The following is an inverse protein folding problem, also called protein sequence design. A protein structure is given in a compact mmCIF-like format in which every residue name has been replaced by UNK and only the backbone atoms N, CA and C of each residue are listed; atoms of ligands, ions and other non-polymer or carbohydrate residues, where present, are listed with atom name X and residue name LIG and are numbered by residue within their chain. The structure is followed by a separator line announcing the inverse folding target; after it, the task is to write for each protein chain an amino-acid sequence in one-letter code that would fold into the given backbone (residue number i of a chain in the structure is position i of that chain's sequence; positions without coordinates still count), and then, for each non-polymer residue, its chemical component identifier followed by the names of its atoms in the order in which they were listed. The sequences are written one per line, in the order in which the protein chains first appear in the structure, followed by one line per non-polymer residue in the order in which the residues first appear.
data_IF_104198103746
#
_entry.id   IF_104198103746
#
_cell.length_a   1.000
_cell.length_b   1.000
_cell.length_c   1.000
_cell.angle_alpha   90.00
_cell.angle_beta   90.00
_cell.angle_gamma   90.00
#
_symmetry.space_group_name_H-M   'P 1'
#
loop_
_entity.id
_entity.type
_entity.pdbx_description
1 polymer ?
#
# COMPACT_ATOMS: atom_id res chain seq x y z
N UNK A 1 -35.32 13.98 -8.40
CA UNK A 1 -34.86 13.79 -9.58
C UNK A 1 -33.37 14.64 -9.98
N UNK A 2 -32.23 14.19 -9.38
CA UNK A 2 -31.47 15.09 -9.53
C UNK A 2 -31.01 15.47 -11.35
N UNK A 3 -30.78 16.55 -11.76
CA UNK A 3 -30.57 17.22 -13.38
C UNK A 3 -29.64 16.01 -13.67
N UNK A 4 -29.43 15.65 -14.93
CA UNK A 4 -28.43 15.14 -15.81
C UNK A 4 -27.35 15.33 -15.85
N UNK A 5 -26.92 16.67 -15.56
CA UNK A 5 -25.37 16.94 -15.23
C UNK A 5 -25.27 16.90 -13.88
N UNK A 6 -26.26 16.66 -13.10
CA UNK A 6 -25.80 17.01 -11.56
C UNK A 6 -25.69 14.93 -11.09
N UNK A 7 -26.28 14.21 -11.64
CA UNK A 7 -25.91 12.69 -11.91
C UNK A 7 -24.49 12.59 -12.16
N UNK A 8 -23.82 12.99 -14.01
CA UNK A 8 -22.70 12.76 -14.17
C UNK A 8 -21.78 13.26 -13.17
N UNK A 9 -21.81 14.44 -12.65
CA UNK A 9 -20.77 14.31 -11.24
C UNK A 9 -20.73 14.24 -10.42
N UNK A 10 -21.81 13.28 -9.89
CA UNK A 10 -21.81 12.07 -9.21
C UNK A 10 -21.21 10.90 -9.59
N UNK A 11 -21.98 10.41 -10.32
CA UNK A 11 -21.81 9.10 -10.98
C UNK A 11 -20.37 8.64 -11.57
N UNK A 12 -19.88 9.34 -12.53
CA UNK A 12 -18.62 9.64 -12.95
C UNK A 12 -17.04 9.04 -11.92
N UNK A 13 -17.25 10.15 -11.32
CA UNK A 13 -15.96 10.31 -10.18
C UNK A 13 -16.15 8.97 -9.84
N UNK A 14 -17.67 8.37 -9.09
CA UNK A 14 -17.66 7.27 -8.19
C UNK A 14 -17.39 5.90 -8.80
N UNK A 15 -17.31 5.82 -10.07
CA UNK A 15 -17.11 4.61 -11.28
C UNK A 15 -15.56 4.93 -11.64
N UNK A 16 -14.95 5.83 -11.44
CA UNK A 16 -13.33 5.94 -11.26
C UNK A 16 -12.63 5.57 -10.07
N UNK A 17 -13.64 6.16 -8.90
CA UNK A 17 -12.78 5.47 -7.33
C UNK A 17 -12.68 3.65 -7.59
N UNK A 18 -14.29 3.50 -7.88
CA UNK A 18 -14.66 2.06 -8.61
C UNK A 18 -13.69 1.08 -8.93
N UNK A 19 -12.68 1.76 -10.73
CA UNK A 19 -12.09 1.22 -11.19
C UNK A 19 -10.41 1.29 -11.27
N UNK A 20 -10.06 2.20 -9.66
CA UNK A 20 -8.85 2.14 -9.03
C UNK A 20 -7.92 0.71 -8.93
N UNK A 21 -8.60 -0.43 -8.46
CA UNK A 21 -8.20 -1.87 -8.20
C UNK A 21 -8.22 -2.43 -9.90
N UNK A 22 -8.61 -2.45 -10.76
CA UNK A 22 -8.08 -2.41 -12.15
C UNK A 22 -7.41 -1.70 -12.98
N UNK A 23 -7.34 -0.56 -12.56
CA UNK A 23 -6.32 0.22 -13.12
C UNK A 23 -4.69 0.50 -13.03
N UNK A 24 -4.72 0.20 -11.86
CA UNK A 24 -3.62 -0.27 -11.13
C UNK A 24 -2.54 -1.36 -11.23
N UNK A 25 -3.97 -2.08 -12.43
CA UNK A 25 -2.69 -3.27 -12.74
C UNK A 25 -2.29 -2.50 -14.65
N UNK A 26 -2.62 -1.85 -14.79
CA UNK A 26 -2.64 -1.39 -15.81
C UNK A 26 -1.49 -0.19 -16.00
N UNK A 27 -1.08 -0.02 -15.06
CA UNK A 27 0.18 0.65 -14.78
C UNK A 27 -0.02 2.19 -13.98
N UNK A 28 0.20 3.09 -14.27
CA UNK A 28 0.27 4.00 -13.30
C UNK A 28 -0.45 5.10 -13.79
N UNK A 29 -0.79 5.14 -15.21
CA UNK A 29 -1.64 6.27 -16.03
C UNK A 29 -2.86 6.47 -15.55
N UNK A 30 -3.45 4.90 -16.02
CA UNK A 30 -4.64 5.06 -15.96
C UNK A 30 -5.03 6.06 -14.28
N UNK A 31 -4.61 4.82 -13.12
CA UNK A 31 -4.62 5.36 -11.38
C UNK A 31 -4.49 6.68 -11.24
N UNK A 32 -3.79 7.05 -12.12
CA UNK A 32 -3.20 8.50 -11.63
C UNK A 32 -4.31 9.09 -12.40
N UNK A 33 -4.60 9.49 -13.18
CA UNK A 33 -5.28 9.96 -14.15
C UNK A 33 -6.89 10.19 -13.37
N UNK A 34 -7.90 9.28 -12.95
CA UNK A 34 -8.67 8.73 -12.26
C UNK A 34 -8.56 9.72 -11.13
N UNK A 35 -7.16 9.39 -10.18
CA UNK A 35 -6.97 10.33 -8.89
C UNK A 35 -7.47 11.59 -9.24
N UNK A 36 -6.99 12.17 -10.41
CA UNK A 36 -7.03 13.78 -11.24
C UNK A 36 -8.37 14.07 -10.84
N UNK A 37 -8.98 13.64 -12.12
CA UNK A 37 -10.24 13.55 -12.48
C UNK A 37 -11.51 13.66 -11.13
N UNK A 38 -11.39 12.46 -10.42
CA UNK A 38 -11.81 12.66 -9.27
C UNK A 38 -11.76 13.52 -8.26
N UNK A 39 -10.24 14.33 -7.71
CA UNK A 39 -10.00 15.84 -7.35
C UNK A 39 -10.78 16.49 -8.00
N UNK A 40 -10.80 17.10 -9.06
CA UNK A 40 -11.20 17.86 -10.44
C UNK A 40 -12.83 17.73 -9.96
N UNK A 41 -13.82 16.82 -9.88
CA UNK A 41 -14.81 16.42 -9.81
C UNK A 41 -15.61 17.02 -7.86
N UNK A 42 -14.71 16.54 -7.31
CA UNK A 42 -14.94 17.04 -5.56
C UNK A 42 -14.82 18.21 -5.68
N UNK A 43 -13.87 19.02 -6.53
CA UNK A 43 -13.93 20.85 -6.33
C UNK A 43 -14.95 21.09 -6.77
N UNK A 44 -15.32 20.71 -7.87
CA UNK A 44 -16.11 21.45 -8.62
C UNK A 44 -18.00 21.32 -8.02
N UNK A 45 -18.07 19.97 -7.01
CA UNK A 45 -19.26 19.75 -5.93
C UNK A 45 -19.25 20.37 -5.21
N UNK A 46 -17.74 20.15 -4.31
CA UNK A 46 -18.19 21.58 -3.28
C UNK A 46 -18.11 23.07 -3.60
N UNK A 47 -17.71 23.46 -5.13
CA UNK A 47 -17.83 24.69 -5.06
C UNK A 47 -19.28 24.82 -5.19
N UNK A 48 -19.77 24.01 -6.51
CA UNK A 48 -21.35 24.22 -7.08
C UNK A 48 -22.33 24.68 -5.51
N UNK A 49 -22.35 23.22 -4.42
CA UNK A 49 -22.80 23.18 -3.72
C UNK A 49 -22.69 23.88 -2.13
N UNK A 50 -21.27 24.47 -2.34
CA UNK A 50 -20.95 25.19 -0.94
C UNK A 50 -20.91 24.25 0.33
N UNK A 51 -20.51 22.86 -0.15
CA UNK A 51 -19.93 22.34 0.86
C UNK A 51 -19.00 21.80 1.45
N UNK A 52 -18.50 23.11 2.02
CA UNK A 52 -16.79 22.74 2.58
C UNK A 52 -16.48 22.53 3.61
N UNK A 53 -17.66 21.78 4.42
CA UNK A 53 -17.52 21.59 5.85
C UNK A 53 -16.59 20.13 5.62
N UNK A 54 -16.36 19.44 4.32
CA UNK A 54 -15.41 18.50 4.30
C UNK A 54 -14.11 18.81 4.17
N UNK A 55 -13.16 19.68 4.47
CA UNK A 55 -11.92 20.46 4.21
C UNK A 55 -12.24 20.74 6.03
N UNK A 56 -13.24 20.60 7.00
CA UNK A 56 -12.76 20.54 8.21
C UNK A 56 -12.31 19.24 8.25
N UNK A 57 -12.05 18.18 8.04
CA UNK A 57 -11.64 16.84 8.57
C UNK A 57 -10.09 16.67 9.24
N UNK A 58 -10.14 16.18 10.48
CA UNK A 58 -8.89 16.52 11.19
C UNK A 58 -7.91 15.85 10.17
N UNK A 59 -8.12 14.66 9.44
CA UNK A 59 -7.00 14.35 8.80
C UNK A 59 -6.42 14.96 7.75
N UNK A 60 -7.49 15.64 7.24
CA UNK A 60 -6.93 16.47 5.66
C UNK A 60 -6.18 17.43 6.19
N UNK A 61 -6.27 18.75 7.49
CA UNK A 61 -5.58 19.26 7.86
C UNK A 61 -4.20 18.53 8.55
N UNK A 62 -3.92 17.89 9.23
CA UNK A 62 -3.26 17.63 9.20
C UNK A 62 -2.16 17.46 8.07
N UNK A 63 -2.61 16.30 7.41
CA UNK A 63 -2.34 16.06 5.13
C UNK A 63 -1.81 17.27 5.42
N UNK A 64 -2.40 18.34 5.27
CA UNK A 64 -1.82 19.62 4.48
C UNK A 64 -0.85 20.56 5.45
N UNK A 65 -1.24 19.85 6.56
CA UNK A 65 0.04 20.62 7.47
C UNK A 65 1.47 19.54 6.43
N UNK A 66 1.45 18.65 6.47
CA UNK A 66 2.48 17.99 5.97
C UNK A 66 2.98 18.04 4.58
N UNK A 67 1.86 18.45 3.92
CA UNK A 67 1.73 19.10 2.46
C UNK A 67 2.56 20.51 2.41
N UNK A 68 2.33 21.28 2.89
CA UNK A 68 3.07 22.62 3.25
C UNK A 68 4.69 22.64 3.74
N UNK A 69 4.62 21.45 4.38
CA UNK A 69 6.12 21.25 5.16
C UNK A 69 6.87 20.73 3.44
N UNK A 70 5.96 19.80 2.99
CA UNK A 70 6.87 19.22 1.51
C UNK A 70 6.91 20.46 0.91
N UNK A 71 6.10 21.01 0.84
CA UNK A 71 6.20 22.49 -0.42
C UNK A 71 6.92 23.15 -0.32
N UNK A 72 7.01 24.18 1.12
CA UNK A 72 8.18 24.80 1.73
C UNK A 72 9.77 23.80 1.42
N UNK A 73 9.49 22.57 2.01
CA UNK A 73 11.02 21.91 1.84
C UNK A 73 11.57 21.83 0.15
N UNK A 74 10.57 21.92 -0.54
CA UNK A 74 10.86 21.36 -2.16
C UNK A 74 11.58 22.99 -2.60
N UNK A 75 10.87 24.22 -2.31
CA UNK A 75 11.66 25.32 -2.67
C UNK A 75 12.75 25.88 -2.09
N UNK A 76 13.07 25.23 -0.80
CA UNK A 76 14.56 26.01 -0.13
C UNK A 76 15.54 24.64 -0.64
N UNK A 77 15.14 23.92 -0.76
CA UNK A 77 16.03 22.52 -1.32
C UNK A 77 15.64 22.52 -2.96
N UNK A 78 15.74 23.29 -3.58
CA UNK A 78 15.27 23.46 -4.76
C UNK A 78 16.37 22.94 -5.57
N UNK A 79 16.65 21.72 -6.73
CA UNK A 79 17.28 21.29 -7.70
C UNK A 79 16.91 21.26 -8.83
N UNK A 80 15.63 20.91 -9.14
CA UNK A 80 14.87 20.70 -10.60
C UNK A 80 12.98 20.88 -10.65
N UNK A 81 12.35 21.61 -11.58
CA UNK A 81 11.00 21.43 -11.48
C UNK A 81 10.77 20.07 -11.45
N UNK A 82 11.27 19.00 -11.50
CA UNK A 82 10.30 17.74 -10.64
C UNK A 82 10.15 17.54 -9.73
N UNK A 83 11.48 17.99 -8.96
CA UNK A 83 10.77 17.65 -7.41
C UNK A 83 9.76 18.64 -7.15
N UNK A 84 9.76 19.66 -7.58
CA UNK A 84 8.48 20.88 -7.19
C UNK A 84 7.48 20.29 -7.73
N UNK A 85 7.23 20.23 -8.59
CA UNK A 85 5.87 19.30 -9.51
C UNK A 85 5.80 18.08 -8.74
N UNK A 86 6.84 17.07 -8.03
CA UNK A 86 6.10 16.10 -7.23
C UNK A 86 5.76 16.52 -5.92
N UNK A 87 6.49 17.67 -4.95
CA UNK A 87 5.96 17.57 -3.75
C UNK A 87 4.28 18.82 -4.12
N UNK A 88 3.99 19.60 -5.00
CA UNK A 88 2.81 20.16 -5.69
C UNK A 88 1.68 18.91 -5.97
N UNK A 89 1.87 17.70 -6.50
CA UNK A 89 1.07 16.81 -6.84
C UNK A 89 0.63 16.19 -5.93
N UNK A 90 1.84 16.10 -4.88
CA UNK A 90 1.07 15.47 -3.09
C UNK A 90 -0.04 15.48 -2.81
N UNK A 91 -0.60 17.14 -3.18
CA UNK A 91 -1.79 17.57 -2.54
C UNK A 91 -2.74 16.61 -3.27
N UNK A 92 -2.76 16.32 -4.07
CA UNK A 92 -4.27 15.41 -4.63
C UNK A 92 -4.54 14.35 -3.77
N UNK A 93 -3.48 13.54 -3.06
CA UNK A 93 -3.80 12.10 -2.34
C UNK A 93 -4.31 13.05 -1.04
N UNK A 94 -4.16 13.60 -0.81
CA UNK A 94 -5.61 14.07 0.63
C UNK A 94 -6.53 14.14 -0.18
N UNK A 95 -6.84 15.03 -0.89
CA UNK A 95 -8.11 16.03 -1.66
C UNK A 95 -8.69 14.37 -2.13
N UNK A 96 -7.89 13.70 -2.74
CA UNK A 96 -8.67 12.44 -3.24
C UNK A 96 -9.52 11.79 -1.64
N UNK A 97 -8.64 11.51 -0.76
CA UNK A 97 -8.86 10.97 0.45
C UNK A 97 -10.45 11.68 0.91
N UNK A 98 -10.41 12.69 1.23
CA UNK A 98 -11.67 13.26 1.04
C UNK A 98 -13.07 13.43 -0.15
N UNK A 99 -12.52 13.37 -0.99
CA UNK A 99 -13.33 13.26 -2.28
C UNK A 99 -14.07 11.78 -2.18
N UNK A 100 -13.21 10.37 -1.55
CA UNK A 100 -13.89 9.57 -1.42
C UNK A 100 -14.75 9.76 -0.56
N UNK A 101 -15.01 10.04 0.60
CA UNK A 101 -15.87 10.32 1.34
C UNK A 101 -17.25 10.73 0.73
N UNK A 102 -16.84 11.94 0.13
CA UNK A 102 -17.86 12.62 -0.36
C UNK A 102 -18.77 11.72 -1.20
N UNK A 103 -18.03 11.06 -2.30
CA UNK A 103 -18.49 10.32 -3.31
C UNK A 103 -19.50 8.77 -2.72
N UNK A 104 -18.90 8.11 -1.42
CA UNK A 104 -19.48 7.56 -0.86
C UNK A 104 -20.98 7.51 -0.32
N UNK A 105 -20.78 8.82 0.07
CA UNK A 105 -22.16 9.54 1.02
C UNK A 105 -23.41 10.41 -0.22
N UNK A 106 -22.60 10.25 -1.15
CA UNK A 106 -23.74 10.65 -2.11
C UNK A 106 -23.98 9.45 -3.27
N UNK A 107 -23.04 8.35 -3.62
CA UNK A 107 -23.53 7.73 -4.03
C UNK A 107 -23.20 5.86 -3.42
N UNK A 108 -24.01 5.54 -2.74
CA UNK A 108 -23.51 4.69 -1.48
C UNK A 108 -23.31 3.19 -2.26
N UNK A 109 -23.78 3.31 -3.82
CA UNK A 109 -23.68 1.86 -4.60
C UNK A 109 -21.62 1.53 -5.04
N UNK A 110 -21.12 3.01 -4.59
CA UNK A 110 -19.50 2.49 -4.79
C UNK A 110 -18.83 1.77 -4.41
N UNK A 111 -19.80 1.79 -2.92
CA UNK A 111 -19.08 0.63 -2.21
C UNK A 111 -19.16 -1.28 -3.07
N UNK A 112 -20.56 -0.95 -3.68
CA UNK A 112 -20.59 -2.88 -4.18
C UNK A 112 -20.11 -2.51 -5.66
N UNK A 113 -19.94 -1.00 -6.56
CA UNK A 113 -18.98 -1.60 -7.47
C UNK A 113 -17.54 -1.39 -7.37
N UNK A 114 -16.98 -0.88 -6.38
CA UNK A 114 -15.97 -1.23 -5.76
C UNK A 114 -15.14 -2.53 -5.46
N UNK A 115 -16.21 -3.36 -4.62
CA UNK A 115 -16.20 -4.61 -3.92
C UNK A 115 -16.42 -5.61 -5.47
N UNK A 116 -17.20 -5.41 -6.56
CA UNK A 116 -17.13 -5.95 -7.96
C UNK A 116 -15.78 -6.45 -8.79
N UNK A 117 -15.39 -4.96 -8.93
CA UNK A 117 -14.11 -4.89 -9.43
C UNK A 117 -12.78 -5.33 -8.44
N UNK A 118 -13.10 -5.45 -7.34
CA UNK A 118 -11.95 -5.89 -6.52
C UNK A 118 -12.13 -7.89 -7.19
N UNK A 119 -13.29 -8.43 -6.91
CA UNK A 119 -13.78 -9.96 -7.51
C UNK A 119 -12.79 -9.73 -8.68
N UNK A 120 -13.04 -9.16 -10.13
CA UNK A 120 -12.46 -9.47 -11.09
C UNK A 120 -10.84 -9.02 -11.24
N UNK A 121 -10.59 -7.91 -10.60
CA UNK A 121 -9.20 -7.75 -10.50
C UNK A 121 -8.12 -9.21 -10.10
N UNK A 122 -8.98 -9.17 -9.02
CA UNK A 122 -8.21 -10.56 -7.66
C UNK A 122 -8.00 -11.79 -8.64
N UNK A 123 -9.63 -12.27 -9.50
CA UNK A 123 -9.25 -13.03 -10.25
C UNK A 123 -8.52 -13.71 -11.38
N UNK A 124 -8.87 -12.32 -11.96
CA UNK A 124 -7.74 -12.10 -13.22
C UNK A 124 -6.67 -12.27 -12.46
N UNK A 125 -5.86 -11.60 -12.00
CA UNK A 125 -4.42 -11.78 -11.76
C UNK A 125 -4.22 -13.16 -11.00
N UNK A 126 -4.98 -13.54 -10.43
CA UNK A 126 -5.13 -15.39 -9.87
C UNK A 126 -4.98 -16.44 -10.85
N UNK A 127 -5.56 -16.16 -11.93
CA UNK A 127 -5.97 -17.20 -12.77
C UNK A 127 -4.34 -17.51 -14.06
N UNK A 128 -4.39 -15.71 -14.29
CA UNK A 128 -3.30 -15.42 -15.58
C UNK A 128 -1.98 -15.60 -14.12
N UNK A 129 -1.86 -15.67 -13.11
CA UNK A 129 -0.48 -15.96 -12.25
C UNK A 129 -0.42 -17.65 -12.43
N UNK A 130 -1.56 -18.22 -12.00
CA UNK A 130 -1.18 -19.58 -11.95
C UNK A 130 -0.89 -19.92 -13.66
N UNK A 131 -1.51 -19.47 -14.68
CA UNK A 131 -1.69 -20.02 -16.12
C UNK A 131 0.58 -19.32 -16.13
N UNK A 132 0.47 -18.64 -16.01
CA UNK A 132 1.99 -18.10 -16.15
C UNK A 132 3.14 -18.86 -15.26
N UNK A 133 2.70 -19.60 -14.10
CA UNK A 133 3.78 -20.37 -13.45
C UNK A 133 3.96 -21.56 -14.11
N UNK A 134 2.49 -21.97 -14.55
CA UNK A 134 2.47 -23.78 -15.02
C UNK A 134 3.25 -23.79 -16.38
N UNK A 135 2.72 -22.42 -17.51
CA UNK A 135 2.84 -22.53 -18.55
C UNK A 135 3.91 -21.84 -19.16
N UNK A 136 4.47 -21.21 -18.44
CA UNK A 136 5.62 -20.17 -18.37
C UNK A 136 5.81 -18.88 -19.07
N UNK A 137 4.31 -18.73 -19.64
CA UNK A 137 3.74 -17.87 -20.24
C UNK A 137 1.92 -16.93 -19.89
N UNK A 138 2.23 -15.62 -19.69
CA UNK A 138 0.67 -15.37 -19.44
C UNK A 138 -0.37 -15.19 -20.49
N UNK A 139 -1.81 -14.94 -20.42
CA UNK A 139 -2.71 -15.42 -21.08
C UNK A 139 -2.50 -13.82 -22.27
N UNK A 140 -1.93 -12.86 -22.43
CA UNK A 140 -1.42 -12.48 -23.14
C UNK A 140 0.17 -12.53 -23.81
N UNK A 141 0.80 -14.38 -23.67
CA UNK A 141 1.72 -14.29 -24.12
C UNK A 141 2.94 -13.85 -23.49
N UNK A 142 2.84 -12.88 -22.67
CA UNK A 142 4.49 -12.88 -21.72
C UNK A 142 4.83 -13.90 -21.14
N UNK A 143 6.49 -13.44 -21.43
CA UNK A 143 6.77 -15.08 -20.88
C UNK A 143 7.16 -14.73 -19.12
N UNK A 144 7.62 -15.55 -18.42
CA UNK A 144 7.90 -15.84 -17.17
C UNK A 144 9.48 -14.49 -17.42
N UNK A 145 10.09 -13.98 -16.40
CA UNK A 145 11.14 -13.69 -16.45
C UNK A 145 12.57 -14.45 -16.62
N UNK A 146 12.92 -14.98 -17.36
CA UNK A 146 13.72 -15.97 -18.26
C UNK A 146 15.47 -15.73 -16.84
N UNK A 147 15.81 -14.24 -16.36
CA UNK A 147 16.76 -14.29 -15.56
C UNK A 147 16.57 -14.65 -13.94
N UNK A 148 15.29 -14.14 -13.66
CA UNK A 148 14.90 -14.21 -12.51
C UNK A 148 13.68 -15.42 -12.06
N UNK A 149 13.23 -15.79 -12.97
CA UNK A 149 11.93 -16.89 -12.97
C UNK A 149 10.58 -16.06 -12.12
N UNK A 150 10.61 -14.88 -11.94
CA UNK A 150 9.44 -14.36 -11.41
C UNK A 150 8.54 -14.20 -12.30
N UNK A 151 7.07 -14.12 -11.59
CA UNK A 151 5.69 -13.95 -12.48
C UNK A 151 5.42 -12.47 -12.92
N UNK A 152 5.21 -11.98 -13.30
CA UNK A 152 5.07 -10.65 -13.75
C UNK A 152 3.71 -10.07 -13.87
N UNK A 153 3.02 -11.00 -14.88
CA UNK A 153 1.59 -10.58 -15.24
C UNK A 153 1.49 -9.61 -16.49
N UNK A 154 0.64 -8.38 -15.67
CA UNK A 154 0.41 -7.42 -16.34
C UNK A 154 1.13 -6.24 -16.08
N UNK A 155 1.64 -6.20 -15.10
CA UNK A 155 2.84 -5.66 -14.14
C UNK A 155 4.26 -4.99 -15.16
N UNK A 156 4.13 -5.30 -16.51
CA UNK A 156 5.42 -5.40 -17.22
C UNK A 156 7.03 -5.97 -16.67
N UNK A 157 7.55 -4.99 -17.00
CA UNK A 157 8.74 -5.28 -16.05
C UNK A 157 8.88 -4.73 -14.18
N UNK A 158 8.06 -4.86 -13.99
CA UNK A 158 7.56 -4.18 -12.57
C UNK A 158 7.55 -5.44 -11.83
N UNK A 159 7.95 -5.79 -10.95
CA UNK A 159 7.77 -6.69 -9.69
C UNK A 159 6.89 -6.31 -8.90
N UNK A 160 5.96 -6.07 -9.18
CA UNK A 160 5.07 -5.34 -8.03
C UNK A 160 3.45 -5.90 -7.61
N UNK A 161 3.07 -7.74 -8.11
CA UNK A 161 2.27 -8.14 -8.16
C UNK A 161 1.93 -8.71 -6.94
N UNK A 162 2.20 -9.36 -6.01
CA UNK A 162 2.54 -9.23 -4.81
C UNK A 162 2.32 -8.01 -3.66
N UNK A 163 3.26 -6.95 -4.26
CA UNK A 163 2.81 -5.37 -3.52
C UNK A 163 1.07 -5.24 -3.92
N UNK A 164 0.90 -5.55 -5.02
CA UNK A 164 -0.16 -4.97 -5.55
C UNK A 164 -1.63 -5.86 -4.37
N UNK A 165 -1.59 -7.42 -4.45
CA UNK A 165 -2.03 -8.04 -4.01
C UNK A 165 -1.68 -8.36 -2.17
N UNK A 166 -0.80 -7.99 -1.58
CA UNK A 166 -0.73 -7.81 -0.09
C UNK A 166 -1.33 -6.71 0.11
N UNK A 167 -1.45 -5.63 -0.68
CA UNK A 167 -1.61 -4.31 0.29
C UNK A 167 -3.40 -4.06 -0.30
N UNK A 168 -3.72 -4.32 -1.14
CA UNK A 168 -4.95 -4.25 -1.29
C UNK A 168 -6.11 -5.47 -0.66
N UNK A 169 -5.82 -6.47 -0.89
CA UNK A 169 -6.76 -7.61 -0.08
C UNK A 169 -7.20 -7.40 0.67
N UNK A 170 -6.27 -6.67 1.87
CA UNK A 170 -7.55 -6.43 3.26
C UNK A 170 -8.57 -5.60 2.94
N UNK A 171 -8.32 -4.43 1.93
CA UNK A 171 -9.15 -3.19 1.31
C UNK A 171 -10.73 -3.90 0.66
N UNK A 172 -10.25 -5.10 0.40
CA UNK A 172 -11.35 -6.63 -0.74
C UNK A 172 -12.07 -6.92 0.57
N UNK A 173 -11.32 -7.15 1.37
CA UNK A 173 -11.81 -7.95 2.97
C UNK A 173 -12.35 -7.15 3.20
N UNK A 174 -12.25 -5.64 3.84
CA UNK A 174 -13.00 -4.89 4.53
C UNK A 174 -14.38 -4.73 3.97
N UNK A 175 -14.44 -4.40 2.30
CA UNK A 175 -15.61 -4.47 1.83
C UNK A 175 -16.77 -5.90 1.65
N UNK A 176 -15.92 -7.03 2.17
CA UNK A 176 -16.68 -7.78 2.05
C UNK A 176 -17.76 -8.53 3.44
N UNK A 177 -16.88 -8.00 4.75
CA UNK A 177 -17.20 -7.39 5.95
C UNK A 177 -18.58 -6.44 5.95
N UNK A 178 -18.11 -5.43 4.91
CA UNK A 178 -19.23 -4.72 4.99
C UNK A 178 -20.85 -4.87 4.04
N UNK A 179 -20.51 -5.41 3.35
CA UNK A 179 -21.37 -5.55 2.29
C UNK A 179 -22.57 -7.47 2.66
N UNK A 180 -21.32 -8.15 3.20
CA UNK A 180 -21.72 -9.53 3.14
C UNK A 180 -20.84 -10.26 4.46
N UNK A 181 -21.38 -9.55 5.48
CA UNK A 181 -20.21 -9.92 7.00
C UNK A 181 -21.24 -10.85 7.87
N UNK A 182 -22.67 -11.04 7.25
CA UNK A 182 -23.21 -12.19 7.88
C UNK A 182 -23.70 -13.03 7.00
N UNK A 183 -22.99 -13.22 5.89
CA UNK A 183 -22.93 -14.46 4.82
C UNK A 183 -21.93 -14.99 4.95
N UNK A 184 -22.03 -16.50 5.85
CA UNK A 184 -20.78 -17.41 5.50
C UNK A 184 -20.47 -17.90 4.52
N UNK A 185 -21.19 -18.22 3.38
CA UNK A 185 -20.52 -18.20 2.45
C UNK A 185 -19.90 -17.33 1.64
N UNK A 186 -19.92 -16.15 1.49
CA UNK A 186 -18.90 -15.42 1.25
C UNK A 186 -17.36 -15.26 1.71
N UNK A 187 -17.38 -15.32 2.91
CA UNK A 187 -16.43 -15.30 3.76
C UNK A 187 -15.37 -16.58 3.59
N UNK A 188 -15.71 -17.91 3.51
CA UNK A 188 -15.40 -18.96 2.91
C UNK A 188 -14.91 -18.54 1.32
N UNK A 189 -15.81 -18.30 1.05
CA UNK A 189 -14.65 -17.82 -0.95
C UNK A 189 -13.94 -17.26 -0.87
N UNK A 190 -14.29 -15.86 0.17
CA UNK A 190 -12.61 -15.09 0.38
C UNK A 190 -11.39 -15.08 0.52
N UNK A 191 -12.11 -16.69 2.25
CA UNK A 191 -10.84 -17.43 2.20
C UNK A 191 -9.79 -18.19 1.43
N UNK A 192 -10.74 -19.01 0.78
CA UNK A 192 -10.21 -19.54 -0.11
C UNK A 192 -9.13 -19.01 -1.37
N UNK A 193 -10.07 -17.59 -1.81
CA UNK A 193 -8.96 -16.65 -2.33
C UNK A 193 -7.49 -16.38 -1.70
N UNK A 194 -7.82 -16.33 -0.48
CA UNK A 194 -6.90 -15.73 0.62
C UNK A 194 -5.50 -16.70 0.18
N UNK A 195 -5.57 -18.45 0.17
CA UNK A 195 -4.97 -19.16 0.27
C UNK A 195 -4.10 -19.12 -1.02
N UNK A 196 -5.06 -19.01 -2.60
CA UNK A 196 -4.50 -18.71 -3.80
C UNK A 196 -3.79 -17.38 -3.87
N UNK A 197 -4.21 -16.47 -3.06
CA UNK A 197 -3.01 -14.99 -3.33
C UNK A 197 -1.75 -15.65 -2.58
N UNK A 198 -2.00 -15.72 -1.29
CA UNK A 198 -0.43 -15.98 -0.68
C UNK A 198 -0.11 -16.95 -0.79
N UNK A 199 -0.54 -18.25 -1.42
CA UNK A 199 0.51 -18.67 -2.45
C UNK A 199 0.90 -18.47 -3.76
N UNK A 200 0.49 -17.65 -4.30
CA UNK A 200 0.67 -16.71 -5.69
C UNK A 200 1.70 -15.67 -5.05
N UNK A 201 1.79 -14.70 -4.04
CA UNK A 201 2.64 -13.90 -3.84
C UNK A 201 4.19 -15.06 -3.11
N UNK A 202 3.59 -15.91 -2.84
CA UNK A 202 5.20 -17.18 -2.80
C UNK A 202 5.49 -17.61 -3.68
N UNK A 203 4.67 -18.16 -4.81
CA UNK A 203 5.24 -18.03 -6.24
C UNK A 203 6.26 -16.94 -6.83
N UNK A 204 5.31 -15.60 -7.05
CA UNK A 204 6.09 -14.48 -6.97
C UNK A 204 7.54 -14.17 -6.70
N UNK A 205 8.31 -14.41 -6.02
CA UNK A 205 9.00 -15.11 -5.13
C UNK A 205 9.38 -12.95 -4.89
N UNK A 206 8.34 -12.24 -4.17
CA UNK A 206 8.44 -11.23 -3.53
C UNK A 206 8.00 -11.25 -2.30
N UNK A 207 9.31 -11.67 -1.40
CA UNK A 207 9.39 -11.78 -0.07
C UNK A 207 8.78 -10.58 0.98
N UNK A 208 9.07 -9.35 0.36
CA UNK A 208 8.49 -8.48 1.31
C UNK A 208 6.92 -8.22 0.69
N UNK A 209 6.50 -8.78 0.12
CA UNK A 209 4.78 -9.09 0.18
C UNK A 209 4.63 -9.62 1.16
N UNK A 210 4.81 -11.15 0.39
CA UNK A 210 4.70 -11.95 1.25
C UNK A 210 4.38 -11.75 3.20
N UNK A 211 5.84 -11.57 3.37
CA UNK A 211 5.93 -10.92 4.78
C UNK A 211 4.42 -9.71 5.48
N UNK A 212 4.05 -8.83 4.23
CA UNK A 212 3.31 -7.87 4.42
C UNK A 212 1.83 -8.52 3.93
N UNK A 213 1.41 -9.32 3.44
CA UNK A 213 0.27 -10.43 3.42
C UNK A 213 0.00 -11.00 4.70
N UNK A 214 0.79 -11.73 5.31
CA UNK A 214 1.18 -12.50 6.31
C UNK A 214 0.75 -11.61 7.38
N UNK A 215 1.81 -10.43 8.02
CA UNK A 215 1.40 -9.63 9.04
C UNK A 215 0.47 -8.99 8.79
N UNK A 216 -0.16 -8.55 7.63
CA UNK A 216 -1.84 -7.75 7.43
C UNK A 216 -2.91 -9.32 8.22
N UNK A 217 -2.93 -10.34 8.05
CA UNK A 217 -3.49 -11.72 7.92
C UNK A 217 -3.44 -11.96 9.49
N UNK A 218 -2.13 -12.12 10.39
CA UNK A 218 -1.76 -12.06 11.98
C UNK A 218 -2.29 -10.41 12.58
N UNK A 219 -2.56 -9.50 11.91
CA UNK A 219 -2.76 -8.35 12.31
C UNK A 219 -4.75 -8.35 12.98
N UNK A 220 -5.20 -8.96 11.20
CA UNK A 220 -6.66 -8.72 11.51
C UNK A 220 -7.00 -10.01 12.42
N UNK A 221 -6.42 -11.24 11.96
CA UNK A 221 -6.71 -12.40 13.17
C UNK A 221 -6.86 -12.18 14.72
N UNK A 222 -5.89 -11.08 15.15
CA UNK A 222 -5.86 -10.66 16.59
C UNK A 222 -6.77 -9.64 16.95
N UNK A 223 -6.78 -8.52 15.96
CA UNK A 223 -8.37 -7.51 16.37
C UNK A 223 -9.33 -7.62 16.17
N UNK A 224 -9.80 -8.94 14.78
CA UNK A 224 -11.10 -8.70 14.45
C UNK A 224 -11.90 -9.17 15.01
N UNK A 225 -13.63 -9.12 15.32
CA UNK A 225 -14.47 -9.98 16.61
C UNK A 225 -15.16 -11.05 15.59
N UNK A 226 -15.16 -10.78 14.41
CA UNK A 226 -15.92 -12.09 13.81
C UNK A 226 -14.69 -12.77 13.01
N UNK A 227 -15.61 -14.36 12.75
CA UNK A 227 -14.90 -15.41 11.76
C UNK A 227 -13.41 -15.20 12.05
N UNK A 228 -12.76 -14.89 13.55
CA UNK A 228 -11.63 -15.20 13.60
C UNK A 228 -10.89 -16.13 13.76
N UNK A 229 -12.07 -18.05 13.88
CA UNK A 229 -11.26 -19.07 13.67
C UNK A 229 -11.26 -19.30 12.35
N UNK A 230 -11.92 -19.04 11.74
CA UNK A 230 -11.83 -19.55 10.01
C UNK A 230 -10.97 -18.61 9.18
N UNK A 231 -10.33 -17.15 9.92
CA UNK A 231 -9.43 -16.02 9.67
C UNK A 231 -7.97 -17.11 9.99
N UNK A 232 -8.20 -17.72 10.80
CA UNK A 232 -6.46 -18.33 11.57
C UNK A 232 -6.68 -19.79 10.98
N UNK A 233 -7.25 -20.85 10.78
CA UNK A 233 -7.53 -21.95 9.52
C UNK A 233 -6.98 -21.68 8.35
N UNK A 234 -7.76 -20.89 7.80
CA UNK A 234 -7.04 -19.55 6.02
C UNK A 234 -5.55 -20.01 6.99
N UNK A 235 -5.28 -18.98 7.28
CA UNK A 235 -3.12 -18.80 7.57
C UNK A 235 -2.49 -20.28 7.69
N UNK A 236 -3.25 -21.25 8.47
CA UNK A 236 -2.71 -22.36 8.17
C UNK A 236 -2.71 -22.82 7.09
N UNK A 237 -3.83 -23.10 6.41
CA UNK A 237 -4.05 -23.95 4.91
C UNK A 237 -3.24 -23.13 4.17
N UNK A 238 -2.80 -21.54 3.74
CA UNK A 238 -1.83 -21.33 2.93
C UNK A 238 -0.68 -21.65 3.04
N UNK A 239 -0.17 -21.97 4.61
CA UNK A 239 1.25 -22.17 4.79
C UNK A 239 1.29 -23.57 4.66
N UNK A 240 0.46 -23.94 4.96
CA UNK A 240 0.34 -26.12 4.57
C UNK A 240 0.86 -25.68 3.33
N UNK A 241 -0.09 -25.24 2.47
CA UNK A 241 -0.09 -24.99 1.21
C UNK A 241 1.63 -24.84 0.16
N UNK A 242 1.95 -23.75 1.10
CA UNK A 242 3.46 -23.32 0.64
C UNK A 242 4.33 -24.34 0.70
N UNK A 243 3.90 -24.51 2.16
CA UNK A 243 5.29 -25.88 2.88
C UNK A 243 5.26 -26.68 1.51
N UNK A 244 3.98 -27.41 1.26
CA UNK A 244 3.67 -28.84 0.12
C UNK A 244 4.67 -28.00 -0.95
N UNK A 245 4.17 -27.05 -1.51
CA UNK A 245 5.10 -26.25 -2.67
C UNK A 245 6.54 -26.38 -3.23
N UNK A 246 7.09 -25.57 -1.79
CA UNK A 246 8.67 -25.61 -0.81
C UNK A 246 9.01 -27.24 -1.24
N UNK A 247 8.33 -28.24 -1.19
CA UNK A 247 8.98 -29.29 -1.32
C UNK A 247 8.82 -30.50 -2.60
N UNK A 248 8.19 -29.15 -3.69
CA UNK A 248 8.43 -30.23 -5.02
C UNK A 248 9.13 -28.94 -5.53
N UNK A 249 9.37 -27.63 -5.53
CA UNK A 249 9.49 -26.24 -6.42
C UNK A 249 10.76 -26.05 -5.92
N UNK A 250 11.96 -26.71 -6.17
CA UNK A 250 12.87 -25.84 -5.83
C UNK A 250 13.96 -24.30 -6.20
N UNK A 251 13.12 -23.96 -7.01
CA UNK A 251 13.05 -22.46 -7.14
C UNK A 251 12.52 -21.84 -6.39
N UNK A 252 11.16 -21.92 -6.35
CA UNK A 252 10.08 -21.33 -5.03
C UNK A 252 10.88 -20.91 -4.11
N UNK A 253 11.35 -22.48 -3.40
CA UNK A 253 12.13 -22.50 -2.16
C UNK A 253 13.32 -21.78 -2.38
N UNK A 254 14.48 -21.98 -3.17
CA UNK A 254 15.62 -21.27 -3.35
C UNK A 254 15.50 -20.14 -3.04
N UNK A 255 14.86 -19.00 -3.42
CA UNK A 255 14.13 -18.04 -3.65
C UNK A 255 13.78 -17.36 -2.17
N UNK A 256 12.74 -18.19 -1.54
CA UNK A 256 12.21 -17.45 0.00
C UNK A 256 13.19 -17.64 0.56
N UNK A 257 13.45 -19.03 0.42
CA UNK A 257 14.15 -19.60 1.86
C UNK A 257 15.55 -19.44 1.77
N UNK A 258 16.21 -19.98 0.73
CA UNK A 258 17.12 -20.31 1.06
C UNK A 258 18.38 -19.03 0.78
N UNK A 259 17.79 -18.02 -0.05
CA UNK A 259 17.72 -16.27 -0.40
C UNK A 259 17.87 -15.90 0.98
N UNK A 260 16.46 -15.77 1.53
CA UNK A 260 16.36 -15.56 3.08
C UNK A 260 17.67 -15.37 4.16
N UNK A 261 17.53 -16.84 4.26
CA UNK A 261 18.46 -17.21 5.12
C UNK A 261 19.79 -16.76 5.19
N UNK A 262 20.64 -17.27 3.83
CA UNK A 262 21.84 -16.56 2.84
C UNK A 262 21.64 -15.24 3.71
N UNK A 263 21.02 -14.05 3.07
CA UNK A 263 20.86 -12.83 3.55
C UNK A 263 20.89 -12.43 4.54
N UNK A 264 20.03 -12.93 5.59
CA UNK A 264 20.25 -12.79 6.68
C UNK A 264 21.73 -13.16 7.91
N UNK A 265 22.11 -13.91 6.98
CA UNK A 265 23.78 -14.43 7.52
C UNK A 265 23.33 -15.34 8.32
N UNK A 266 22.64 -15.94 8.22
CA UNK A 266 22.33 -17.10 9.77
C UNK A 266 23.36 -18.41 10.01
N UNK A 267 23.62 -18.44 8.38
CA UNK A 267 25.37 -19.19 8.43
C UNK A 267 26.39 -18.56 8.45
N UNK A 268 26.73 -17.34 8.89
CA UNK A 268 27.73 -16.70 8.39
C UNK A 268 28.00 -15.73 10.06
N UNK A 269 29.12 -15.50 10.42
CA UNK A 269 29.64 -15.10 11.62
C UNK A 269 29.10 -13.39 11.52
N UNK A 270 28.05 -12.75 10.96
CA UNK A 270 27.59 -11.63 10.95
C UNK A 270 26.23 -11.91 10.65
N UNK A 271 25.17 -11.84 11.62
CA UNK A 271 23.60 -11.10 11.55
C UNK A 271 23.46 -9.97 10.33
N UNK A 272 22.79 -9.46 9.13
CA UNK A 272 22.28 -8.86 8.91
C UNK A 272 20.70 -9.17 9.34
N UNK A 273 19.93 -7.64 9.49
CA UNK A 273 18.59 -7.60 9.22
C UNK A 273 18.12 -7.35 8.11
N UNK A 274 18.97 -6.68 7.16
CA UNK A 274 18.66 -6.35 5.81
C UNK A 274 20.01 -6.68 4.58
N UNK A 275 19.30 -6.76 3.38
CA UNK A 275 20.34 -7.60 2.56
C UNK A 275 21.82 -6.31 2.34
N UNK A 276 22.78 -6.71 2.16
CA UNK A 276 23.97 -5.42 1.44
C UNK A 276 23.69 -4.60 1.11
N UNK A 277 23.02 -4.59 -0.03
CA UNK A 277 22.24 -3.61 -1.28
C UNK A 277 21.68 -2.52 -0.14
N UNK A 278 20.38 -3.03 0.57
CA UNK A 278 19.60 -2.45 1.27
C UNK A 278 20.24 -1.35 2.09
N UNK A 279 21.36 -2.07 3.03
CA UNK A 279 22.23 -1.54 3.81
C UNK A 279 23.28 -0.49 3.50
N UNK A 280 23.44 -0.69 2.14
CA UNK A 280 24.12 0.52 1.57
C UNK A 280 23.67 1.64 0.87
N UNK A 281 22.34 1.61 1.09
CA UNK A 281 21.09 2.66 0.38
C UNK A 281 20.65 3.14 1.87
N UNK A 282 20.91 2.85 2.81
CA UNK A 282 20.41 3.06 4.57
C UNK A 282 21.79 4.10 4.42
N UNK A 283 22.76 3.69 4.87
CA UNK A 283 24.34 4.23 4.92
C UNK A 283 24.30 5.50 4.04
N UNK A 284 23.82 5.26 2.75
CA UNK A 284 24.21 6.63 1.83
C UNK A 284 22.73 7.99 2.70
N UNK A 285 21.77 7.15 2.57
CA UNK A 285 20.80 8.23 3.06
C UNK A 285 20.88 8.45 4.10
N UNK A 286 21.82 8.02 5.40
CA UNK A 286 22.60 8.37 6.55
C UNK A 286 23.48 9.42 6.24
N UNK A 287 23.68 9.43 5.73
CA UNK A 287 25.02 10.06 5.55
C UNK A 287 24.61 11.72 4.75
N UNK A 288 23.47 11.53 4.08
CA UNK A 288 22.91 12.96 3.52
C UNK A 288 21.92 13.37 4.41
N UNK A 289 21.03 12.41 5.51
CA UNK A 289 20.86 13.26 6.85
C UNK A 289 22.00 13.75 8.02
N UNK A 290 23.18 13.66 8.00
CA UNK A 290 24.11 13.89 8.78
C UNK A 290 24.22 15.45 8.35
N UNK A 291 24.65 15.67 6.97
CA UNK A 291 24.73 16.66 6.34
C UNK A 291 22.87 18.20 6.30
N UNK A 292 22.42 17.16 6.74
CA UNK A 292 21.19 18.20 6.73
C UNK A 292 20.07 17.71 7.91
N UNK A 293 20.64 17.87 8.71
CA UNK A 293 19.53 17.09 10.11
C UNK A 293 18.21 17.45 9.85
N UNK A 294 17.67 18.86 9.80
CA UNK A 294 16.59 19.61 10.43
C UNK A 294 15.70 19.41 8.95
N UNK A 295 16.01 19.71 7.40
CA UNK A 295 14.81 19.52 6.46
C UNK A 295 15.32 18.79 5.78
N UNK A 296 16.49 17.69 5.61
CA UNK A 296 17.18 17.01 4.67
C UNK A 296 17.58 17.69 3.19
N UNK A 297 17.65 17.01 2.48
CA UNK A 297 18.06 17.26 1.02
C UNK A 297 17.50 17.76 0.06
N UNK A 298 16.11 17.79 0.12
CA UNK A 298 14.58 17.63 -0.28
C UNK A 298 14.16 17.11 -0.96
N UNK A 299 13.34 16.96 -1.26
CA UNK A 299 12.25 15.76 -1.56
C UNK A 299 12.92 14.94 -3.15
N UNK A 300 12.39 13.54 -2.82
CA UNK A 300 13.42 13.13 -4.40
C UNK A 300 14.78 13.12 -4.69
N UNK A 301 15.54 13.98 -3.71
CA UNK A 301 16.73 14.22 -4.37
C UNK A 301 17.68 13.29 -3.65
N UNK A 302 17.45 12.14 -3.43
CA UNK A 302 18.49 10.96 -3.42
C UNK A 302 19.06 10.53 -4.14
N UNK A 303 18.31 10.30 -5.35
CA UNK A 303 18.49 9.76 -6.70
C UNK A 303 19.75 10.71 -7.36
N UNK A 304 20.12 12.22 -6.58
CA UNK A 304 20.82 13.64 -7.39
C UNK A 304 22.10 13.59 -7.32
N UNK A 305 21.71 12.89 -5.48
CA UNK A 305 22.74 12.94 -4.83
C UNK A 305 23.76 11.75 -4.30
N UNK A 306 23.05 10.69 -4.67
CA UNK A 306 23.73 9.23 -3.91
C UNK A 306 25.09 9.06 -5.27
N UNK A 307 25.12 9.14 -6.09
CA UNK A 307 26.33 9.67 -6.96
C UNK A 307 27.89 10.22 -6.27
N UNK A 308 27.41 11.31 -5.05
CA UNK A 308 28.91 11.83 -5.02
C UNK A 308 29.16 11.23 -3.82
N UNK A 309 30.67 11.31 -3.71
CA UNK A 309 31.79 10.47 -3.47
C UNK A 309 31.32 10.58 -2.00
N UNK A 310 30.99 11.85 -1.36
CA UNK A 310 30.61 11.63 0.27
C UNK A 310 30.29 10.84 0.25
N UNK A 311 28.78 10.43 0.09
CA UNK A 311 27.29 9.78 0.03
C UNK A 311 27.82 8.25 -0.68
N UNK A 312 28.45 8.14 -1.21
CA UNK A 312 28.77 6.80 -1.56
C UNK A 312 29.34 6.02 -0.67
N UNK A 313 28.60 4.67 -0.57
CA UNK A 313 29.25 3.32 0.74
C UNK A 313 29.44 2.39 -0.16
N UNK A 314 28.86 2.23 -1.12
CA UNK A 314 29.25 1.04 -1.91
C UNK A 314 28.93 1.64 -3.53
N UNK A 315 29.67 0.00 -4.51
CA UNK A 315 29.12 0.69 -5.82
C UNK A 315 27.48 0.41 -6.33
N UNK A 316 26.42 -0.32 -5.51
CA UNK A 316 25.24 -0.27 -5.61
C UNK A 316 24.67 0.54 -4.64
N UNK A 317 25.19 1.82 -4.24
CA UNK A 317 24.98 2.71 -2.66
C UNK A 317 23.53 3.48 -3.89
N UNK A 318 23.96 3.69 -4.90
CA UNK A 318 23.15 4.79 -5.43
C UNK A 318 21.87 4.17 -6.50
N UNK A 319 20.54 4.39 -6.15
CA UNK A 319 18.94 4.33 -6.39
C UNK A 319 18.34 5.13 -6.49
N UNK A 320 16.93 4.88 -6.85
CA UNK A 320 15.94 6.07 -7.37
C UNK A 320 15.43 6.63 -5.67
N UNK A 321 15.88 5.40 -4.74
CA UNK A 321 15.28 6.53 -3.78
C UNK A 321 15.86 5.04 -2.50
N UNK A 322 15.73 5.54 -1.04
CA UNK A 322 16.81 4.13 -0.34
C UNK A 322 16.02 2.83 0.18
N UNK A 323 14.99 2.84 -0.78
CA UNK A 323 14.40 1.49 -0.28
C UNK A 323 13.04 1.38 0.71
N UNK A 324 12.97 2.41 1.94
CA UNK A 324 12.64 2.33 2.98
C UNK A 324 12.09 3.70 3.70
N UNK A 325 10.95 3.99 3.52
CA UNK A 325 9.96 5.14 3.77
C UNK A 325 10.58 5.93 4.42
N UNK A 326 10.65 5.87 6.50
CA UNK A 326 11.44 6.54 7.07
C UNK A 326 12.77 6.45 6.71
N UNK A 327 13.41 5.73 6.23
CA UNK A 327 15.25 6.89 5.80
C UNK A 327 14.84 7.45 4.54
N UNK A 328 14.12 7.16 3.69
CA UNK A 328 13.58 7.90 2.79
C UNK A 328 12.79 9.79 3.28
N UNK A 329 12.24 9.59 4.11
CA UNK A 329 11.58 11.03 4.95
C UNK A 329 13.01 11.80 5.42
N UNK A 330 14.24 10.46 6.37
CA UNK A 330 15.19 10.98 7.49
C UNK A 330 15.82 12.04 6.27
N UNK A 331 16.63 11.19 5.44
CA UNK A 331 17.41 12.01 4.03
C UNK A 331 16.93 12.77 3.52
N UNK A 332 15.27 13.25 2.60
CA UNK A 332 15.03 14.16 1.83
C UNK A 332 14.12 14.87 2.93
N UNK A 333 13.75 14.93 3.78
CA UNK A 333 12.56 15.95 4.50
C UNK A 333 12.96 16.12 6.09
N UNK A 334 14.66 15.14 6.44
CA UNK A 334 15.00 15.85 7.68
C UNK A 334 14.22 14.75 8.96
N UNK A 335 14.62 15.27 10.13
CA UNK A 335 14.21 15.41 11.36
C UNK A 335 12.57 15.69 11.36
N UNK A 336 12.01 16.62 10.79
CA UNK A 336 10.61 17.06 10.87
C UNK A 336 10.26 16.03 10.08
N UNK A 337 9.84 15.64 8.99
CA UNK A 337 9.04 14.89 7.95
C UNK A 337 9.45 13.33 9.13
N UNK A 338 10.23 13.01 8.84
CA UNK A 338 10.60 11.89 9.64
C UNK A 338 10.27 11.67 11.24
N UNK A 339 9.92 12.80 11.52
CA UNK A 339 9.30 12.74 13.21
C UNK A 339 7.88 12.38 12.79
N UNK A 340 7.50 13.37 11.53
CA UNK A 340 5.74 12.77 11.40
C UNK A 340 5.51 11.57 10.95
N UNK A 341 6.01 10.49 9.94
CA UNK A 341 5.81 9.75 10.05
C UNK A 341 6.33 9.19 11.13
N UNK A 342 6.78 9.23 12.29
CA UNK A 342 7.24 7.94 13.54
C UNK A 342 5.90 8.07 14.16
N UNK A 343 5.46 9.72 14.44
CA UNK A 343 4.15 10.38 15.04
C UNK A 343 3.52 9.24 14.73
N UNK A 344 2.86 9.22 13.34
CA UNK A 344 1.56 8.69 12.95
C UNK A 344 1.51 7.26 13.05
N UNK A 345 3.07 6.67 13.06
CA UNK A 345 3.12 5.24 13.32
C UNK A 345 2.81 5.03 14.74
N UNK A 346 3.59 5.41 15.79
CA UNK A 346 3.30 5.69 16.86
C UNK A 346 2.15 6.22 17.69
N UNK A 347 1.15 6.75 16.67
CA UNK A 347 -0.35 7.16 17.21
C UNK A 347 -1.21 6.18 16.50
N UNK A 348 -1.10 5.41 15.29
CA UNK A 348 -1.41 4.16 14.65
C UNK A 348 -1.42 3.03 15.78
N UNK A 349 -0.25 2.78 16.37
CA UNK A 349 0.02 1.49 17.29
C UNK A 349 -0.85 1.73 19.00
N UNK A 350 -0.86 3.29 19.22
CA UNK A 350 -1.83 3.50 20.52
C UNK A 350 -2.83 3.02 20.45
N UNK A 351 -3.78 3.13 19.16
CA UNK A 351 -4.71 2.97 18.90
C UNK A 351 -5.82 1.71 18.62
N UNK A 352 -4.26 0.72 18.23
CA UNK A 352 -4.67 -0.79 18.10
C UNK A 352 -4.02 -1.00 19.42
N UNK A 353 -3.70 -0.57 20.07
CA UNK A 353 -3.29 -0.99 21.73
C UNK A 353 -4.60 -1.10 22.45
N UNK A 354 -5.16 0.43 22.20
CA UNK A 354 -6.52 0.73 22.90
C UNK A 354 -7.65 -0.23 22.62
N UNK A 355 -8.07 -0.55 20.90
CA UNK A 355 -8.83 -1.58 20.83
C UNK A 355 -9.09 -2.38 21.17
N UNK A 356 -7.36 -3.18 21.39
CA UNK A 356 -6.90 -4.71 21.98
C UNK A 356 -7.47 -4.57 23.31
N UNK A 357 -7.14 -3.39 24.43
CA UNK A 357 -7.20 -3.48 25.57
C UNK A 357 -8.57 -3.50 25.83
N UNK A 358 -9.71 -2.92 24.94
CA UNK A 358 -11.12 -3.19 25.19
C UNK A 358 -11.54 -3.96 24.53
N UNK A 359 -11.55 -4.63 23.98
CA UNK A 359 -11.37 -6.26 23.17
C UNK A 359 -11.42 -7.12 24.68
N UNK A 360 -10.20 -7.46 24.98
CA UNK A 360 -9.43 -8.27 25.60
C UNK A 360 -10.48 -7.87 27.44
N UNK A 361 -10.70 -6.69 27.94
CA UNK A 361 -10.75 -6.31 29.21
C UNK A 361 -12.56 -6.03 29.37
N UNK A 362 -12.52 -5.01 28.60
CA UNK A 362 -13.89 -4.58 28.56
C UNK A 362 -14.95 -5.29 27.80
N UNK A 363 -15.08 -5.91 26.93
CA UNK A 363 -15.44 -6.58 25.65
C UNK A 363 -16.15 -5.38 24.78
N UNK A 364 -15.35 -4.39 24.53
CA UNK A 364 -15.79 -2.83 23.94
C UNK A 364 -14.75 -2.92 22.85
N UNK A 365 -15.42 -2.96 21.68
CA UNK A 365 -14.51 -2.75 20.52
C UNK A 365 -14.48 -1.08 19.89
N UNK A 366 -13.05 -0.81 19.62
CA UNK A 366 -13.10 0.58 19.42
C UNK A 366 -13.68 0.25 17.81
N UNK A 367 -13.04 -0.29 16.94
CA UNK A 367 -13.11 -0.32 15.62
C UNK A 367 -13.70 -1.48 14.92
N UNK A 368 -14.58 -1.53 14.64
CA UNK A 368 -15.45 -2.59 13.87
C UNK A 368 -14.56 -3.62 12.76
N UNK A 369 -15.07 -4.69 11.82
CA UNK A 369 -14.54 -5.33 11.70
C UNK A 369 -14.28 -4.90 10.19
N UNK A 370 -15.38 -4.12 9.57
CA UNK A 370 -14.86 -3.44 8.16
C UNK A 370 -13.72 -2.67 8.70
N UNK A 371 -13.94 -1.97 9.58
CA UNK A 371 -12.49 -0.93 9.97
C UNK A 371 -11.12 -1.16 10.26
N UNK A 372 -11.22 -2.63 11.65
CA UNK A 372 -9.99 -3.50 11.19
C UNK A 372 -9.21 -3.75 9.82
N UNK A 373 -10.49 -4.16 8.63
CA UNK A 373 -9.46 -4.86 7.63
C UNK A 373 -8.62 -3.68 6.72
N UNK A 374 -9.38 -2.27 7.26
CA UNK A 374 -8.47 -1.12 6.26
C UNK A 374 -7.85 -0.49 7.32
N UNK A 375 -7.64 -0.46 8.06
CA UNK A 375 -6.58 -0.43 9.36
C UNK A 375 -5.14 -1.30 9.10
N UNK A 376 -5.44 -2.61 8.88
CA UNK A 376 -4.29 -3.50 8.37
C UNK A 376 -4.45 -3.06 7.41
N UNK A 377 -4.44 -2.63 6.33
CA UNK A 377 -4.20 -1.99 4.96
C UNK A 377 -3.36 -0.78 4.87
N UNK A 378 -3.41 0.08 5.76
CA UNK A 378 -2.89 0.92 6.23
C UNK A 378 -1.23 0.82 7.21
N UNK A 379 -1.85 -0.24 8.01
CA UNK A 379 -0.81 -0.62 9.09
C UNK A 379 0.64 -1.24 8.24
N UNK A 380 0.05 -1.97 7.17
CA UNK A 380 1.36 -2.59 6.28
C UNK A 380 2.21 -1.68 5.36
N UNK A 381 1.14 -0.62 4.96
CA UNK A 381 2.01 0.80 4.55
C UNK A 381 2.68 1.62 5.12
N UNK A 382 2.31 1.46 6.44
CA UNK A 382 3.17 2.59 7.87
C UNK A 382 4.17 1.12 8.41
N UNK A 383 4.86 0.64 7.89
CA UNK A 383 5.61 -0.72 9.10
C UNK A 383 6.59 0.10 8.66
N UNK A 384 7.20 0.40 9.46
CA UNK A 384 9.06 0.70 9.44
C UNK A 384 9.87 0.04 8.87
N UNK A 385 10.18 -1.64 9.55
CA UNK A 385 11.03 -2.60 9.73
C UNK A 385 11.23 -3.46 8.25
N UNK A 386 10.68 -2.97 7.00
CA UNK A 386 10.25 -3.29 5.52
C UNK A 386 10.81 -2.66 4.44
N UNK A 387 11.37 -3.04 3.37
CA UNK A 387 11.86 -2.30 2.56
C UNK A 387 10.20 -1.88 2.08
N UNK A 388 10.33 -0.74 1.58
CA UNK A 388 9.15 -0.03 0.64
C UNK A 388 9.81 0.45 -0.49
N UNK A 389 8.88 0.60 -1.33
CA UNK A 389 8.92 1.47 -2.95
C UNK A 389 8.90 3.03 -2.47
N UNK A 390 9.06 3.91 -3.39
CA UNK A 390 9.55 5.46 -3.66
C UNK A 390 8.08 5.78 -2.91
N UNK A 391 8.30 6.69 -1.66
CA UNK A 391 7.17 7.58 -0.48
C UNK A 391 6.16 8.56 -1.76
N UNK A 392 7.33 8.89 -2.51
CA UNK A 392 6.48 9.77 -3.85
C UNK A 392 6.31 9.24 -4.74
N UNK A 393 6.48 8.01 -5.42
CA UNK A 393 5.75 7.65 -5.92
C UNK A 393 3.96 7.33 -6.34
N UNK A 394 3.60 7.94 -7.83
CA UNK A 394 2.16 7.97 -7.56
C UNK A 394 1.31 6.53 -7.60
N UNK A 395 1.96 5.61 -7.90
CA UNK A 395 1.17 3.96 -7.68
C UNK A 395 1.53 3.81 -6.37
N UNK A 396 2.11 3.71 -5.64
CA UNK A 396 2.37 3.61 -4.47
C UNK A 396 1.09 4.55 -3.65
N UNK A 397 1.81 5.88 -3.49
CA UNK A 397 0.43 6.79 -2.83
C UNK A 397 -0.51 6.74 -3.05
N UNK A 398 -1.52 6.08 -4.65
CA UNK A 398 -2.53 5.78 -4.55
C UNK A 398 -2.98 4.63 -3.98
N UNK A 399 -2.72 3.38 -3.80
CA UNK A 399 -2.16 2.47 -2.67
C UNK A 399 -2.44 2.76 -1.24
N UNK A 400 -2.00 3.44 -1.19
CA UNK A 400 -1.76 4.52 0.14
C UNK A 400 -2.92 4.77 0.91
N UNK A 401 -3.42 5.71 -0.29
CA UNK A 401 -4.06 6.81 0.22
C UNK A 401 -5.72 6.33 0.06
N UNK A 402 -5.85 5.35 -1.13
CA UNK A 402 -7.09 4.35 -1.15
C UNK A 402 -7.96 4.01 -0.30
N UNK A 403 -7.42 3.02 1.19
CA UNK A 403 -7.97 2.51 1.92
C UNK A 403 -8.35 3.10 2.90
N UNK A 404 -7.26 4.59 3.30
CA UNK A 404 -8.03 5.87 3.97
C UNK A 404 -9.06 6.36 3.58
N UNK A 405 -9.43 6.97 2.72
CA UNK A 405 -10.65 7.70 2.18
C UNK A 405 -11.90 6.55 2.57
N UNK A 406 -11.72 5.43 2.48
CA UNK A 406 -12.62 4.09 3.24
C UNK A 406 -13.00 4.40 4.31
N UNK A 407 -11.44 4.63 5.14
CA UNK A 407 -11.85 4.52 6.59
C UNK A 407 -12.16 5.47 6.93
N UNK A 408 -12.16 6.93 7.30
CA UNK A 408 -12.49 7.93 7.76
C UNK A 408 -13.68 8.02 6.95
N UNK A 409 -14.26 7.74 6.14
CA UNK A 409 -16.22 7.60 5.50
C UNK A 409 -16.47 6.87 6.88
N UNK A 410 -16.36 5.59 6.95
CA UNK A 410 -16.47 4.81 8.47
C UNK A 410 -16.64 5.14 9.72
N UNK A 411 -15.65 6.41 10.04
CA UNK A 411 -15.33 6.70 11.12
C UNK A 411 -16.58 7.96 11.64
N UNK A 412 -17.47 8.73 10.41
CA UNK A 412 -18.51 8.98 10.83
C UNK A 412 -20.42 8.45 10.54
N UNK A 413 -19.93 7.01 10.05
CA UNK A 413 -20.85 6.08 10.17
C UNK A 413 -20.59 4.81 10.94
#
# INVERSE_FOLDING_TARGET
MLNFKEKILITLPSLLISLIPLFLITGPFLSDLSVVLVCIFFLINIFLNKEYSFFNNKFFLIFLIFFLYLFINSLIKFYDFNNLRSSIGYLRFGIFSIAVIYFIEKQQKLLKWTFFVFVISFLLLVIDGYIQYFIKENIFGNPVDIRSLRIRLLFNDQYILGSYLSRLFPVFLALTFLLYGNKKNYIIFISFLFVLIETLIFLSGERVAFFFNTLSAIFIIILINKFKKIRFITLLLSFFTIFLISIYDDTAKKRIWDQTINQIGLDSSKMNIFSEIHESHYLSAYKMFLDNKVIGIGIRNFRNYCHEERYKTHADSCTTHPHNTYVQLLAETGLIGFLFGVTLFLYFIFKMLNHLKGALFKKQYLFNDFQICLLSAIFITIWPLAPSGNFFNNWISIVYFFPVGFFLWSLKN
#
